data_IF_499864112468
#
_entry.id   IF_499864112468
#
_cell.length_a   1.000
_cell.length_b   1.000
_cell.length_c   1.000
_cell.angle_alpha   90.00
_cell.angle_beta   90.00
_cell.angle_gamma   90.00
#
_symmetry.space_group_name_H-M   'P 1'
#
loop_
_entity.id
_entity.type
_entity.pdbx_description
1 polymer ?
#
# COMPACT_ATOMS: atom_id res chain seq x y z
N UNK A 1 10.56 0.66 -29.34
CA UNK A 1 10.91 1.92 -28.74
C UNK A 1 9.58 2.40 -27.64
N UNK A 2 9.70 2.10 -26.57
CA UNK A 2 8.35 2.75 -25.85
C UNK A 2 7.38 3.73 -26.08
N UNK A 3 6.70 4.40 -26.58
CA UNK A 3 6.28 5.54 -26.93
C UNK A 3 6.04 6.59 -25.53
N UNK A 4 6.16 7.73 -25.37
CA UNK A 4 6.26 8.55 -24.07
C UNK A 4 4.61 8.84 -24.06
N UNK A 5 4.05 8.35 -22.39
CA UNK A 5 2.78 8.19 -22.58
C UNK A 5 2.69 9.50 -22.20
N UNK A 6 2.65 10.93 -22.05
CA UNK A 6 2.13 12.07 -21.37
C UNK A 6 3.42 13.13 -22.43
N UNK A 7 2.76 14.50 -22.17
CA UNK A 7 3.15 15.54 -22.87
C UNK A 7 4.28 16.06 -22.12
N UNK A 8 4.61 16.02 -20.67
CA UNK A 8 5.12 16.42 -19.61
C UNK A 8 4.81 17.47 -19.31
N UNK A 9 5.71 18.62 -18.60
CA UNK A 9 5.71 19.94 -17.90
C UNK A 9 5.36 20.87 -19.63
N UNK A 10 3.63 21.65 -19.25
CA UNK A 10 3.65 22.59 -20.30
C UNK A 10 3.22 23.33 -19.46
N UNK A 11 2.88 24.56 -20.26
CA UNK A 11 2.15 25.55 -19.57
C UNK A 11 0.65 25.49 -19.75
N UNK A 12 0.18 25.84 -18.70
CA UNK A 12 -1.16 25.69 -18.24
C UNK A 12 -2.04 26.94 -18.34
N UNK A 13 -3.01 27.25 -18.14
CA UNK A 13 -3.92 28.33 -17.74
C UNK A 13 -3.68 28.73 -16.25
N UNK A 14 -3.95 30.18 -15.98
CA UNK A 14 -3.20 30.94 -14.96
C UNK A 14 -3.69 30.17 -13.65
N UNK A 15 -5.47 30.06 -13.93
CA UNK A 15 -6.01 29.66 -12.79
C UNK A 15 -6.01 28.04 -12.12
N UNK A 16 -5.10 27.47 -12.85
CA UNK A 16 -5.09 26.22 -13.44
C UNK A 16 -3.49 25.97 -12.28
N UNK A 17 -2.85 27.21 -13.05
CA UNK A 17 -1.01 27.81 -12.01
C UNK A 17 -1.39 27.67 -10.96
N UNK A 18 -2.45 29.12 -10.26
CA UNK A 18 -2.72 29.58 -9.53
C UNK A 18 -2.77 28.31 -8.00
N UNK A 19 -3.92 27.67 -8.58
CA UNK A 19 -4.64 26.50 -7.62
C UNK A 19 -3.24 25.48 -7.22
N UNK A 20 -2.39 25.37 -8.25
CA UNK A 20 -1.47 24.10 -8.28
C UNK A 20 -0.16 24.80 -7.69
N UNK A 21 0.46 25.84 -7.74
CA UNK A 21 1.10 26.43 -6.96
C UNK A 21 1.02 26.87 -5.62
N UNK A 22 -0.49 27.00 -5.25
CA UNK A 22 -0.88 27.25 -3.79
C UNK A 22 -0.47 26.16 -2.77
N UNK A 23 -1.31 25.06 -3.96
CA UNK A 23 -1.39 23.36 -2.80
C UNK A 23 0.30 23.13 -2.91
N UNK A 24 0.48 23.52 -4.12
CA UNK A 24 2.37 23.10 -3.66
C UNK A 24 3.30 23.67 -2.66
N UNK A 25 3.36 25.06 -2.15
CA UNK A 25 4.21 26.33 -1.63
C UNK A 25 3.57 25.35 -0.02
N UNK A 26 1.88 25.36 0.22
CA UNK A 26 1.15 24.71 1.38
C UNK A 26 2.09 23.54 1.83
N UNK A 27 2.30 22.56 0.76
CA UNK A 27 2.67 21.29 1.14
C UNK A 27 4.53 21.35 1.43
N UNK A 28 4.90 22.31 0.91
CA UNK A 28 6.47 22.67 1.64
C UNK A 28 6.13 23.60 2.73
N UNK A 29 5.38 24.37 3.36
CA UNK A 29 5.21 25.04 4.32
C UNK A 29 4.60 23.69 5.53
N UNK A 30 4.16 22.78 5.15
CA UNK A 30 3.76 21.60 6.08
C UNK A 30 4.91 20.89 6.39
N UNK A 31 5.56 20.19 5.41
CA UNK A 31 6.89 19.75 5.33
C UNK A 31 8.03 20.51 6.06
N UNK A 32 7.85 21.58 6.07
CA UNK A 32 8.90 22.48 6.64
C UNK A 32 8.53 22.57 8.35
N UNK A 33 7.44 22.86 8.23
CA UNK A 33 6.53 22.87 9.69
C UNK A 33 7.01 21.17 10.53
N UNK A 34 6.50 20.52 9.89
CA UNK A 34 6.97 18.85 10.79
C UNK A 34 8.65 18.52 10.78
N UNK A 35 9.64 19.20 9.52
CA UNK A 35 11.10 18.71 10.01
C UNK A 35 11.63 19.61 10.86
N UNK A 36 11.15 20.95 11.16
CA UNK A 36 11.50 22.20 12.17
C UNK A 36 10.86 22.73 12.99
N UNK A 37 9.72 22.38 13.20
CA UNK A 37 8.92 23.22 14.33
C UNK A 37 8.68 24.77 13.77
N UNK A 38 9.09 25.16 13.02
CA UNK A 38 8.88 26.38 12.70
C UNK A 38 6.80 26.97 12.78
N UNK A 39 6.96 28.08 12.99
CA UNK A 39 5.60 28.80 13.00
C UNK A 39 5.63 29.19 11.69
N UNK A 40 4.40 29.27 10.57
CA UNK A 40 4.56 30.18 9.74
C UNK A 40 3.32 30.36 9.31
N UNK A 41 2.57 31.56 9.05
CA UNK A 41 1.70 32.34 7.68
C UNK A 41 1.95 32.68 6.56
N UNK A 42 0.97 31.98 5.87
CA UNK A 42 1.08 32.17 4.61
C UNK A 42 -0.45 32.86 3.86
N UNK A 43 -0.59 34.17 3.21
CA UNK A 43 -1.81 34.49 2.73
C UNK A 43 -1.51 34.83 1.26
N UNK A 44 -2.27 34.45 0.34
CA UNK A 44 -2.43 34.37 -1.38
C UNK A 44 -3.58 34.69 -0.96
N UNK A 45 -3.73 36.11 -1.90
CA UNK A 45 -4.75 36.18 -3.35
C UNK A 45 -5.00 35.99 -4.30
N UNK A 46 -5.98 35.34 -4.76
CA UNK A 46 -6.43 34.67 -5.98
C UNK A 46 -6.69 36.37 -7.30
N UNK A 47 -6.56 36.23 -8.56
CA UNK A 47 -7.30 37.19 -9.17
C UNK A 47 -8.32 38.17 -8.88
N UNK A 48 -9.20 37.30 -8.41
CA UNK A 48 -10.77 37.90 -7.76
C UNK A 48 -10.16 38.11 -6.74
N UNK A 49 -9.92 39.06 -5.77
CA UNK A 49 -9.19 38.94 -4.52
C UNK A 49 -9.08 38.36 -3.44
N UNK A 50 -10.06 37.20 -3.56
CA UNK A 50 -10.27 35.72 -2.60
C UNK A 50 -8.72 35.69 -1.61
N UNK A 51 -8.73 35.59 -0.51
CA UNK A 51 -7.76 35.21 0.38
C UNK A 51 -8.13 33.54 0.20
N UNK A 52 -6.58 33.21 0.43
CA UNK A 52 -6.20 31.72 0.77
C UNK A 52 -5.16 31.84 1.39
N UNK A 53 -5.10 30.66 2.75
CA UNK A 53 -4.63 30.74 3.86
C UNK A 53 -3.78 29.42 4.53
N UNK A 54 -2.33 29.91 4.71
CA UNK A 54 -2.63 28.36 5.65
C UNK A 54 -1.17 28.92 7.31
N UNK A 55 -1.42 28.38 8.00
CA UNK A 55 -0.94 28.81 9.32
C UNK A 55 -0.42 27.66 10.25
N UNK A 56 0.31 27.85 10.85
CA UNK A 56 0.86 26.89 12.10
C UNK A 56 1.16 27.57 12.96
N UNK A 57 1.08 27.60 14.56
CA UNK A 57 -0.33 26.71 14.80
C UNK A 57 -1.49 27.56 14.15
N UNK A 58 -1.47 28.84 13.52
CA UNK A 58 -2.80 29.35 13.06
C UNK A 58 -2.49 30.63 12.39
N UNK A 59 -3.00 31.21 11.24
CA UNK A 59 -2.57 32.37 10.99
C UNK A 59 -2.25 33.48 11.59
N UNK A 60 -3.83 34.03 12.85
CA UNK A 60 -3.80 35.03 13.77
C UNK A 60 -3.04 34.77 14.80
N UNK A 61 -2.39 33.14 15.38
CA UNK A 61 -1.36 33.43 16.34
C UNK A 61 0.03 33.97 16.10
N UNK A 62 0.18 33.64 14.17
CA UNK A 62 1.68 34.03 13.86
C UNK A 62 1.43 35.54 14.08
N UNK A 63 0.11 35.96 13.09
CA UNK A 63 0.16 37.52 13.28
C UNK A 63 -0.08 38.42 14.28
N UNK A 64 -0.99 38.08 15.45
CA UNK A 64 -0.69 38.28 16.63
C UNK A 64 0.64 38.75 17.34
N UNK A 65 1.36 37.59 17.39
CA UNK A 65 2.93 37.85 17.59
C UNK A 65 3.53 38.63 17.25
N UNK A 66 4.05 38.76 15.34
CA UNK A 66 4.35 39.61 14.07
C UNK A 66 3.81 41.16 14.96
N UNK A 67 2.73 40.92 14.91
CA UNK A 67 1.82 42.71 15.20
C UNK A 67 2.33 43.31 17.27
N UNK A 68 2.92 42.07 17.43
CA UNK A 68 2.88 42.55 18.71
C UNK A 68 1.53 42.58 19.69
N UNK A 69 0.81 42.14 19.36
CA UNK A 69 -0.74 42.25 19.83
C UNK A 69 -0.69 41.56 21.89
N UNK A 70 0.02 40.31 21.59
CA UNK A 70 -0.19 39.66 21.93
C UNK A 70 0.70 39.15 23.00
N UNK A 71 1.41 40.20 23.53
CA UNK A 71 2.38 39.77 24.83
C UNK A 71 1.56 39.73 25.96
N UNK A 72 1.31 38.21 26.12
CA UNK A 72 1.02 38.27 27.71
C UNK A 72 1.70 37.88 28.01
N UNK A 73 1.77 38.07 29.71
CA UNK A 73 2.53 38.09 30.97
C UNK A 73 2.60 36.16 30.86
N UNK A 74 3.61 35.76 31.22
CA UNK A 74 4.28 34.47 31.41
C UNK A 74 4.54 33.31 30.12
N UNK A 75 5.67 33.66 29.66
CA UNK A 75 6.13 32.68 28.62
C UNK A 75 6.55 30.75 28.97
N UNK A 76 6.50 30.68 30.32
CA UNK A 76 6.08 29.45 30.53
C UNK A 76 4.75 28.52 29.84
N UNK A 77 3.57 29.17 29.89
CA UNK A 77 2.82 28.70 29.42
C UNK A 77 3.18 27.99 28.15
N UNK A 78 3.00 28.99 27.08
CA UNK A 78 3.44 29.05 25.96
C UNK A 78 4.70 27.95 25.72
N UNK A 79 5.62 28.03 26.27
CA UNK A 79 7.11 27.18 25.76
C UNK A 79 6.75 25.95 26.26
N UNK A 80 5.25 25.61 27.71
CA UNK A 80 5.17 23.99 27.54
C UNK A 80 4.07 23.42 26.56
N UNK A 81 3.53 24.25 26.19
CA UNK A 81 2.49 23.59 25.14
C UNK A 81 3.29 23.53 24.04
N UNK A 82 3.99 24.42 23.10
CA UNK A 82 4.55 24.29 22.30
C UNK A 82 5.75 23.10 22.23
N UNK A 83 6.60 22.76 23.58
CA UNK A 83 7.39 21.79 23.86
C UNK A 83 6.15 20.17 23.64
N UNK A 84 5.22 20.24 24.40
CA UNK A 84 4.02 19.00 23.73
C UNK A 84 3.94 18.94 22.80
N UNK A 85 3.40 19.81 22.02
CA UNK A 85 3.59 19.98 20.52
C UNK A 85 4.79 19.05 20.02
N UNK A 86 5.38 19.88 19.92
CA UNK A 86 6.57 18.75 19.54
C UNK A 86 7.42 17.74 20.04
N UNK A 87 7.15 17.21 20.97
CA UNK A 87 7.49 15.93 21.34
C UNK A 87 6.50 15.02 20.98
N UNK A 88 5.03 15.57 20.48
CA UNK A 88 3.92 14.70 19.86
C UNK A 88 4.17 14.70 18.45
N UNK A 89 4.71 15.10 17.61
CA UNK A 89 5.21 15.49 16.38
C UNK A 89 6.22 14.60 15.76
N UNK A 90 7.48 14.34 16.75
CA UNK A 90 8.46 13.62 16.84
C UNK A 90 7.81 12.47 16.75
N UNK A 91 7.32 11.89 17.46
CA UNK A 91 6.45 10.98 18.12
C UNK A 91 5.88 10.03 16.94
N UNK A 92 4.81 10.94 16.23
CA UNK A 92 4.33 10.54 15.16
C UNK A 92 4.85 10.63 13.88
N UNK A 93 6.42 11.59 13.58
CA UNK A 93 7.60 11.35 12.61
C UNK A 93 8.01 10.00 12.73
N UNK A 94 8.06 9.63 13.82
CA UNK A 94 8.96 8.36 14.32
C UNK A 94 7.88 7.15 13.70
N UNK A 95 6.85 7.05 14.28
CA UNK A 95 5.70 5.92 13.65
C UNK A 95 5.94 6.09 12.55
N UNK A 96 5.28 7.16 12.00
CA UNK A 96 5.40 7.34 10.48
C UNK A 96 6.38 6.87 9.56
N UNK A 97 7.78 7.10 9.90
CA UNK A 97 9.21 6.64 9.19
C UNK A 97 9.53 4.97 9.56
N UNK A 98 8.88 4.24 10.59
CA UNK A 98 9.03 2.90 10.86
C UNK A 98 7.92 2.18 10.08
N UNK A 99 6.20 2.85 9.73
CA UNK A 99 5.75 1.95 8.89
C UNK A 99 5.84 2.18 7.50
N UNK A 100 6.69 3.27 7.23
CA UNK A 100 7.37 3.39 5.71
C UNK A 100 8.38 2.58 5.64
N UNK A 101 9.30 2.43 6.44
CA UNK A 101 10.59 1.38 6.46
C UNK A 101 10.10 -0.01 5.99
N UNK A 102 8.97 -0.24 7.05
CA UNK A 102 8.17 -1.69 6.72
C UNK A 102 7.65 -2.02 5.25
N UNK A 103 6.82 -1.19 4.60
CA UNK A 103 6.48 -0.87 3.85
C UNK A 103 7.37 -1.13 2.68
N UNK A 104 8.30 -0.70 2.49
CA UNK A 104 9.50 -0.34 1.47
C UNK A 104 10.44 -2.03 1.73
N UNK A 105 10.45 -2.16 2.70
CA UNK A 105 10.89 -3.34 3.03
C UNK A 105 9.78 -4.75 2.50
N UNK A 106 8.26 -4.52 2.47
CA UNK A 106 7.44 -5.70 1.66
C UNK A 106 7.67 -5.50 0.34
N UNK A 107 7.85 -4.15 -0.26
CA UNK A 107 7.69 -4.20 -1.80
C UNK A 107 9.36 -4.66 -2.14
N UNK A 108 10.52 -4.45 -1.41
CA UNK A 108 11.48 -5.36 -1.91
C UNK A 108 11.51 -7.31 -1.59
N UNK A 109 10.60 -7.64 -1.39
CA UNK A 109 10.62 -9.07 -0.63
C UNK A 109 9.46 -9.72 -2.21
N UNK A 110 8.14 -8.41 -2.63
CA UNK A 110 8.14 -8.84 -3.60
C UNK A 110 8.42 -8.67 -4.62
N UNK A 111 9.41 -8.02 -5.01
CA UNK A 111 10.45 -7.70 -6.25
C UNK A 111 11.52 -9.18 -6.18
N UNK A 112 11.88 -9.22 -5.00
CA UNK A 112 12.43 -10.57 -5.21
C UNK A 112 11.81 -11.82 -5.20
N UNK A 113 10.37 -12.06 -4.51
CA UNK A 113 9.65 -13.03 -4.81
C UNK A 113 9.09 -13.14 -6.46
N UNK A 114 9.13 -12.03 -6.87
CA UNK A 114 8.89 -11.90 -8.56
C UNK A 114 9.71 -12.23 -9.74
N UNK A 115 11.05 -11.81 -9.08
CA UNK A 115 12.35 -12.28 -9.71
C UNK A 115 12.62 -13.60 -9.98
N UNK A 116 12.63 -14.37 -8.35
CA UNK A 116 12.83 -15.88 -8.08
C UNK A 116 12.10 -16.04 -9.12
N UNK A 117 10.66 -16.17 -9.30
CA UNK A 117 9.81 -16.84 -9.85
C UNK A 117 10.17 -16.65 -11.43
N UNK A 118 10.38 -15.61 -11.79
CA UNK A 118 10.78 -15.61 -13.27
C UNK A 118 11.90 -16.30 -13.44
N UNK A 119 13.08 -16.58 -12.87
CA UNK A 119 14.03 -17.43 -13.24
C UNK A 119 14.19 -18.65 -12.70
N UNK A 120 13.19 -19.64 -12.49
CA UNK A 120 12.71 -21.17 -12.16
C UNK A 120 11.84 -21.39 -13.15
N UNK A 121 11.66 -20.43 -14.21
CA UNK A 121 10.24 -20.93 -15.15
C UNK A 121 10.84 -21.14 -16.72
N UNK A 122 10.70 -22.40 -17.07
CA UNK A 122 10.91 -22.98 -18.06
C UNK A 122 9.86 -23.99 -18.20
N UNK A 123 8.67 -24.03 -17.71
CA UNK A 123 7.48 -24.25 -18.15
C UNK A 123 5.97 -22.89 -17.97
N UNK A 124 5.71 -22.71 -19.56
CA UNK A 124 4.79 -22.36 -19.50
C UNK A 124 3.25 -22.01 -18.41
N UNK A 125 3.43 -20.44 -17.90
CA UNK A 125 2.12 -20.48 -16.67
C UNK A 125 0.85 -20.94 -16.96
N UNK A 126 0.28 -21.63 -17.55
CA UNK A 126 -0.87 -21.89 -18.34
C UNK A 126 -2.29 -21.56 -17.46
N UNK A 127 -2.39 -21.58 -16.22
CA UNK A 127 -3.45 -21.20 -14.83
C UNK A 127 -2.90 -19.42 -14.53
N UNK A 128 -2.52 -18.81 -15.32
CA UNK A 128 -2.46 -17.55 -14.31
C UNK A 128 -2.79 -16.12 -15.05
N UNK A 129 -2.98 -16.62 -16.75
CA UNK A 129 -3.49 -15.82 -17.56
C UNK A 129 -4.59 -15.78 -17.67
N UNK A 130 -5.27 -14.67 -17.48
CA UNK A 130 -6.87 -14.69 -17.71
C UNK A 130 -7.29 -15.47 -19.55
N UNK A 131 -8.55 -16.49 -19.16
CA UNK A 131 -8.92 -17.18 -20.53
C UNK A 131 -8.82 -16.28 -21.72
N UNK A 132 -9.11 -15.15 -21.28
CA UNK A 132 -9.55 -14.33 -22.61
C UNK A 132 -8.57 -13.94 -23.41
N UNK A 133 -7.05 -14.12 -22.61
CA UNK A 133 -5.49 -13.77 -23.63
C UNK A 133 -5.08 -14.89 -23.89
N UNK A 134 -5.56 -15.83 -23.95
CA UNK A 134 -4.84 -17.50 -24.74
C UNK A 134 -5.32 -17.68 -26.31
N UNK A 135 -4.55 -17.96 -26.88
CA UNK A 135 -4.68 -18.44 -28.45
C UNK A 135 -5.30 -20.05 -28.00
N UNK A 136 -6.39 -20.52 -29.25
CA UNK A 136 -6.65 -22.12 -28.99
C UNK A 136 -6.22 -22.73 -29.19
N UNK A 137 -4.81 -23.02 -29.16
CA UNK A 137 -3.34 -24.12 -28.76
C UNK A 137 -3.67 -24.33 -27.44
N UNK A 138 -3.24 -23.19 -27.06
CA UNK A 138 -3.04 -22.50 -25.51
C UNK A 138 -3.88 -23.45 -24.96
N UNK A 139 -5.31 -22.59 -25.35
CA UNK A 139 -6.42 -23.46 -24.68
C UNK A 139 -6.58 -24.64 -24.41
N UNK A 140 -6.34 -25.70 -25.70
CA UNK A 140 -6.44 -27.21 -25.46
C UNK A 140 -5.74 -27.75 -24.92
N UNK A 141 -4.04 -27.44 -24.57
CA UNK A 141 -3.08 -27.24 -24.23
C UNK A 141 -3.30 -27.67 -22.44
N UNK A 142 -4.17 -26.36 -22.27
CA UNK A 142 -4.94 -26.54 -20.34
C UNK A 142 -5.65 -27.29 -20.59
N UNK A 143 -6.84 -27.45 -20.77
CA UNK A 143 -7.87 -28.82 -20.90
C UNK A 143 -6.98 -29.89 -20.45
N UNK A 144 -6.05 -30.35 -21.90
CA UNK A 144 -5.29 -31.53 -21.74
C UNK A 144 -4.81 -31.78 -20.08
N UNK A 145 -4.18 -30.93 -19.64
CA UNK A 145 -3.43 -30.45 -18.61
C UNK A 145 -4.48 -31.27 -17.42
N UNK A 146 -5.51 -29.71 -17.20
CA UNK A 146 -6.75 -30.36 -16.58
C UNK A 146 -7.12 -31.96 -16.31
N UNK A 147 -7.13 -32.30 -17.76
CA UNK A 147 -7.51 -33.93 -17.48
C UNK A 147 -6.38 -34.76 -16.62
N UNK A 148 -5.39 -34.90 -17.49
CA UNK A 148 -4.75 -34.97 -16.55
C UNK A 148 -4.31 -35.57 -14.99
N UNK A 149 -4.32 -34.36 -14.68
CA UNK A 149 -4.24 -33.80 -12.96
C UNK A 149 -5.19 -34.61 -12.37
N UNK A 150 -6.70 -34.51 -13.39
CA UNK A 150 -8.06 -35.27 -12.56
C UNK A 150 -7.51 -37.05 -12.61
N UNK A 151 -7.35 -37.44 -13.41
CA UNK A 151 -6.47 -38.63 -13.73
C UNK A 151 -6.11 -39.38 -12.62
N UNK A 152 -4.79 -38.50 -12.58
CA UNK A 152 -3.75 -38.62 -11.19
C UNK A 152 -4.14 -38.56 -10.08
N UNK A 153 -5.79 -37.78 -10.01
CA UNK A 153 -6.27 -37.85 -8.65
C UNK A 153 -6.98 -39.04 -8.17
N UNK A 154 -7.81 -39.44 -9.30
CA UNK A 154 -8.85 -40.24 -9.61
C UNK A 154 -7.77 -41.17 -8.96
N UNK A 155 -6.29 -41.96 -9.47
CA UNK A 155 -5.92 -43.15 -9.01
C UNK A 155 -5.27 -42.81 -7.83
N UNK A 156 -4.85 -42.25 -7.16
CA UNK A 156 -4.96 -41.69 -5.65
C UNK A 156 -5.31 -41.96 -4.99
N UNK A 157 -7.05 -41.51 -4.95
CA UNK A 157 -7.89 -42.08 -4.23
C UNK A 157 -9.03 -43.25 -4.49
N UNK A 158 -8.22 -44.03 -5.98
CA UNK A 158 -8.34 -45.42 -5.17
C UNK A 158 -7.11 -46.22 -4.94
N UNK A 159 -6.16 -46.32 -5.28
CA UNK A 159 -4.57 -46.47 -4.30
C UNK A 159 -5.52 -46.48 -3.15
N UNK A 160 -5.69 -45.40 -2.51
CA UNK A 160 -6.16 -44.90 -0.81
C UNK A 160 -7.52 -45.97 -0.40
N UNK A 161 -8.17 -45.99 -1.65
CA UNK A 161 -9.64 -47.09 -1.33
C UNK A 161 -8.95 -48.89 -1.07
N UNK A 162 -8.34 -49.25 -1.95
CA UNK A 162 -7.50 -50.13 -1.73
C UNK A 162 -7.04 -50.78 -0.79
N UNK A 163 -6.11 -49.69 -0.19
CA UNK A 163 -5.62 -49.65 0.77
C UNK A 163 -6.35 -49.60 2.29
N UNK A 164 -7.15 -49.10 2.26
CA UNK A 164 -7.80 -49.19 3.23
C UNK A 164 -9.07 -50.35 3.52
N UNK A 165 -9.10 -51.09 2.23
CA UNK A 165 -10.09 -52.43 2.05
C UNK A 165 -8.81 -53.39 2.72
N UNK A 166 -7.44 -53.66 2.24
CA UNK A 166 -6.59 -54.72 2.67
C UNK A 166 -6.43 -55.07 4.04
N UNK A 167 -7.21 -53.58 4.77
CA UNK A 167 -6.28 -53.75 6.64
C UNK A 167 -7.48 -53.80 7.35
N UNK A 168 -8.52 -54.44 6.91
CA UNK A 168 -10.06 -54.75 7.85
C UNK A 168 -9.68 -56.62 7.77
N UNK A 169 -9.90 -56.75 9.48
CA UNK A 169 -9.53 -58.17 9.57
C UNK A 169 -10.74 -58.46 9.53
N UNK A 170 -11.10 -59.52 8.68
CA UNK A 170 -12.31 -60.54 8.79
C UNK A 170 -12.46 -61.60 10.06
N UNK A 171 -13.89 -61.30 10.37
CA UNK A 171 -14.09 -62.18 11.81
C UNK A 171 -14.05 -63.48 11.01
N UNK A 172 -13.65 -64.66 12.24
CA UNK A 172 -13.80 -65.89 11.95
C UNK A 172 -15.40 -66.14 12.07
N UNK A 173 -15.99 -66.83 10.95
CA UNK A 173 -17.36 -67.46 11.39
C UNK A 173 -17.98 -68.36 12.81
N UNK A 174 -18.12 -67.94 13.85
CA UNK A 174 -18.71 -69.12 15.15
C UNK A 174 -19.74 -70.14 14.08
N UNK A 175 -19.41 -71.27 14.30
CA UNK A 175 -20.36 -72.33 13.67
C UNK A 175 -21.13 -73.07 15.31
N UNK A 176 -22.39 -72.62 15.36
CA UNK A 176 -23.07 -73.34 16.20
C UNK A 176 -23.45 -74.41 16.02
N UNK A 177 -23.19 -75.35 16.45
CA UNK A 177 -23.33 -77.13 16.92
C UNK A 177 -24.79 -77.13 18.41
N UNK A 178 -25.31 -77.18 18.10
CA UNK A 178 -26.77 -77.47 18.68
C UNK A 178 -26.45 -78.49 18.99
N UNK A 179 -26.60 -79.02 20.70
CA UNK A 179 -26.78 -80.06 21.06
C UNK A 179 -27.99 -79.71 22.58
#
# INVERSE_FOLDING_TARGET
MAAKKTKGRQKIEMIITFSKRRSGIYKNASELVTLTGSEIAIVVFSQSGKPYTFGHPSVEAVANRFLGMNQLPNDNIHSLVVGHRQVRINELNQQHNELRRQLDEEKEQEKILTQMRRGKETQPRMWETPVDEHNLQEQLQMDSAVDDLHQIFLAKLNERAAAAAASSPVAPSLYFHHK
#
